data_IF_808276884409
#
_entry.id   IF_808276884409
#
_cell.length_a   1.000
_cell.length_b   1.000
_cell.length_c   1.000
_cell.angle_alpha   90.00
_cell.angle_beta   90.00
_cell.angle_gamma   90.00
#
_symmetry.space_group_name_H-M   'P 1'
#
loop_
_entity.id
_entity.type
_entity.pdbx_description
1 polymer ?
#
# COMPACT_ATOMS: atom_id res chain seq x y z
N UNK A 1 27.40 36.42 -16.10
CA UNK A 1 26.91 34.99 -17.09
C UNK A 1 25.60 34.50 -17.21
N UNK A 2 24.91 34.76 -18.17
CA UNK A 2 23.54 33.76 -17.65
C UNK A 2 24.11 32.44 -18.35
N UNK A 3 23.26 31.49 -17.08
CA UNK A 3 23.67 29.64 -17.49
C UNK A 3 22.63 29.64 -18.75
N UNK A 4 23.21 28.64 -19.60
CA UNK A 4 22.87 28.26 -21.19
C UNK A 4 21.53 27.48 -20.49
N UNK A 5 20.41 28.04 -21.28
CA UNK A 5 19.09 27.16 -21.10
C UNK A 5 19.13 26.09 -21.20
N UNK A 6 20.40 24.98 -21.48
CA UNK A 6 20.14 24.11 -21.69
C UNK A 6 21.43 23.43 -20.19
N UNK A 7 21.53 24.20 -19.59
CA UNK A 7 22.07 23.94 -18.16
C UNK A 7 21.16 23.96 -17.27
N UNK A 8 20.21 24.64 -17.48
CA UNK A 8 18.84 24.83 -17.30
C UNK A 8 18.04 23.92 -16.71
N UNK A 9 17.75 23.48 -17.86
CA UNK A 9 16.83 22.45 -18.80
C UNK A 9 17.31 21.07 -17.82
N UNK A 10 18.60 20.85 -18.09
CA UNK A 10 19.10 19.46 -17.50
C UNK A 10 19.43 19.37 -16.03
N UNK A 11 19.21 20.33 -15.30
CA UNK A 11 19.32 20.93 -13.91
C UNK A 11 17.46 20.22 -13.44
N UNK A 12 16.70 21.18 -14.17
CA UNK A 12 15.72 20.55 -13.53
C UNK A 12 14.75 19.60 -14.27
N UNK A 13 15.37 19.07 -15.42
CA UNK A 13 15.30 17.63 -15.58
C UNK A 13 15.12 16.71 -14.26
N UNK A 14 16.41 16.86 -13.54
CA UNK A 14 17.11 16.42 -12.35
C UNK A 14 16.24 16.39 -11.14
N UNK A 15 15.74 17.52 -11.35
CA UNK A 15 14.68 17.96 -10.11
C UNK A 15 13.19 17.05 -10.47
N UNK A 16 12.87 17.24 -11.15
CA UNK A 16 11.73 16.93 -12.05
C UNK A 16 12.22 15.09 -11.61
N UNK A 17 12.55 14.38 -11.78
CA UNK A 17 13.48 12.42 -11.88
C UNK A 17 13.02 12.49 -10.09
N UNK A 18 13.81 13.21 -9.62
CA UNK A 18 13.77 13.13 -8.00
C UNK A 18 12.49 13.22 -7.42
N UNK A 19 11.66 13.90 -7.78
CA UNK A 19 10.22 14.46 -7.46
C UNK A 19 9.48 12.77 -7.63
N UNK A 20 9.35 12.59 -9.14
CA UNK A 20 8.70 11.40 -9.47
C UNK A 20 9.75 9.90 -8.77
N UNK A 21 10.57 10.42 -8.41
CA UNK A 21 11.63 8.99 -7.54
C UNK A 21 10.98 9.18 -6.20
N UNK A 22 11.19 9.79 -5.67
CA UNK A 22 10.14 9.71 -4.27
C UNK A 22 9.03 9.74 -4.21
N UNK A 23 8.05 10.41 -5.38
CA UNK A 23 6.53 9.88 -5.45
C UNK A 23 6.44 8.30 -5.80
N UNK A 24 7.24 7.58 -6.62
CA UNK A 24 7.13 6.34 -7.16
C UNK A 24 7.39 5.46 -5.69
N UNK A 25 8.76 6.11 -4.86
CA UNK A 25 8.36 5.10 -3.18
C UNK A 25 7.79 5.57 -2.47
N UNK A 26 7.09 6.17 -2.41
CA UNK A 26 5.48 6.96 -1.76
C UNK A 26 4.72 5.43 -2.13
N UNK A 27 4.18 5.55 -3.68
CA UNK A 27 3.65 4.68 -4.07
C UNK A 27 3.60 3.06 -4.04
N UNK A 28 4.92 3.05 -3.95
CA UNK A 28 5.16 1.66 -4.08
C UNK A 28 5.10 1.14 -2.41
N UNK A 29 5.32 1.79 -1.82
CA UNK A 29 5.29 1.68 -0.28
C UNK A 29 3.32 1.58 0.57
N UNK A 30 3.23 2.38 -0.44
CA UNK A 30 1.50 2.87 -0.21
C UNK A 30 1.12 1.02 -0.77
N UNK A 31 0.73 0.74 -2.17
CA UNK A 31 0.42 0.06 -2.90
C UNK A 31 0.98 -1.49 -2.15
N UNK A 32 2.02 -1.58 -1.55
CA UNK A 32 2.43 -2.83 -0.60
C UNK A 32 1.71 -2.97 0.74
N UNK A 33 0.94 -2.00 1.53
CA UNK A 33 0.05 -1.80 2.49
C UNK A 33 -1.42 -2.27 2.17
N UNK A 34 -2.07 -1.92 0.70
CA UNK A 34 -2.94 -2.27 0.38
C UNK A 34 -3.05 -3.55 -0.21
N UNK A 35 -2.15 -3.90 -0.67
CA UNK A 35 -1.83 -5.85 -0.91
C UNK A 35 -1.98 -6.65 0.29
N UNK A 36 -1.14 -5.60 1.13
CA UNK A 36 -1.31 -6.59 2.09
C UNK A 36 -2.55 -6.99 2.93
N UNK A 37 -3.09 -5.52 3.08
CA UNK A 37 -4.83 -5.55 3.60
C UNK A 37 -5.28 -6.46 2.84
N UNK A 38 -5.52 -6.43 1.88
CA UNK A 38 -6.30 -6.79 1.05
C UNK A 38 -6.37 -8.59 1.36
N UNK A 39 -4.76 -9.17 1.17
CA UNK A 39 -4.72 -10.12 1.44
C UNK A 39 -5.03 -10.95 2.82
N UNK A 40 -4.80 -10.14 3.90
CA UNK A 40 -5.45 -10.40 5.07
C UNK A 40 -6.83 -10.28 5.25
N UNK A 41 -7.74 -9.68 4.56
CA UNK A 41 -9.27 -9.73 4.32
C UNK A 41 -9.65 -10.80 3.37
N UNK A 42 -8.69 -10.93 2.56
CA UNK A 42 -9.71 -12.24 1.40
C UNK A 42 -8.99 -13.96 2.11
N UNK A 43 -7.89 -13.96 3.13
CA UNK A 43 -7.71 -15.08 3.54
C UNK A 43 -8.52 -14.64 4.90
N UNK A 44 -9.35 -14.00 5.64
CA UNK A 44 -10.40 -14.19 6.46
C UNK A 44 -11.83 -14.71 6.21
N UNK A 45 -12.06 -13.85 4.92
CA UNK A 45 -13.35 -14.17 4.23
C UNK A 45 -13.34 -15.50 3.57
N UNK A 46 -12.04 -15.74 3.09
CA UNK A 46 -11.89 -17.59 2.60
C UNK A 46 -12.31 -18.67 3.95
N UNK A 47 -11.67 -18.21 4.97
CA UNK A 47 -11.50 -19.03 6.38
C UNK A 47 -13.11 -19.18 6.62
N UNK A 48 -14.00 -17.84 6.77
CA UNK A 48 -15.31 -17.96 7.04
C UNK A 48 -15.98 -18.98 5.60
N UNK A 49 -15.98 -19.06 4.57
CA UNK A 49 -16.64 -19.87 3.80
C UNK A 49 -16.30 -21.10 3.85
N UNK A 50 -14.77 -21.35 4.22
CA UNK A 50 -14.56 -22.99 4.34
C UNK A 50 -15.15 -24.00 5.73
N UNK A 51 -15.01 -22.71 7.13
CA UNK A 51 -15.64 -23.35 8.22
C UNK A 51 -17.49 -23.32 8.15
N UNK A 52 -18.37 -22.47 6.80
CA UNK A 52 -19.22 -22.88 6.30
C UNK A 52 -19.63 -23.93 5.91
N UNK A 53 -19.19 -23.78 4.73
CA UNK A 53 -19.05 -25.25 3.70
C UNK A 53 -18.83 -26.80 4.83
N UNK A 54 -17.80 -26.31 5.20
CA UNK A 54 -17.40 -27.42 6.36
C UNK A 54 -18.62 -28.27 7.05
N UNK A 55 -19.06 -26.99 7.85
CA UNK A 55 -20.47 -27.33 8.78
C UNK A 55 -21.75 -27.63 7.90
N UNK A 56 -21.90 -26.98 6.59
CA UNK A 56 -22.98 -27.45 5.70
C UNK A 56 -23.14 -29.17 5.09
N UNK A 57 -21.73 -29.21 4.76
CA UNK A 57 -21.31 -30.80 4.50
C UNK A 57 -21.33 -31.76 5.22
N UNK A 58 -21.60 -31.38 6.47
CA UNK A 58 -21.95 -32.18 7.79
C UNK A 58 -23.06 -32.21 8.06
N UNK A 59 -24.01 -31.70 8.01
CA UNK A 59 -25.60 -31.38 8.11
C UNK A 59 -26.17 -32.27 7.40
N UNK A 60 -25.93 -31.65 5.77
CA UNK A 60 -26.66 -32.59 4.88
C UNK A 60 -25.81 -34.33 4.53
N UNK A 61 -25.04 -34.63 5.06
CA UNK A 61 -25.02 -36.24 5.45
C UNK A 61 -26.03 -36.81 5.94
N UNK A 62 -27.11 -38.33 5.63
CA UNK A 62 -28.18 -38.77 6.09
C UNK A 62 -27.48 -38.85 7.45
N UNK A 63 -28.36 -38.80 8.95
CA UNK A 63 -28.33 -39.27 9.89
C UNK A 63 -28.69 -40.50 9.69
N UNK A 64 -27.90 -41.78 10.15
CA UNK A 64 -28.38 -43.16 10.96
C UNK A 64 -28.54 -42.87 12.39
N UNK A 65 -29.55 -43.36 12.69
CA UNK A 65 -30.40 -43.19 14.07
C UNK A 65 -29.28 -43.85 15.24
N UNK A 66 -28.08 -43.81 14.82
CA UNK A 66 -27.25 -44.17 16.21
C UNK A 66 -26.65 -42.42 16.70
N UNK A 67 -27.13 -42.44 17.91
CA UNK A 67 -26.85 -40.97 18.69
C UNK A 67 -25.45 -41.30 18.52
N UNK A 68 -24.69 -41.90 19.20
CA UNK A 68 -23.78 -42.43 19.31
C UNK A 68 -22.62 -41.39 17.87
N UNK A 69 -23.20 -41.88 16.68
CA UNK A 69 -22.14 -41.04 15.46
C UNK A 69 -22.66 -39.82 15.30
N UNK A 70 -23.97 -39.15 15.83
CA UNK A 70 -24.11 -37.67 16.08
C UNK A 70 -23.03 -37.22 17.07
N UNK A 71 -22.92 -37.87 18.08
CA UNK A 71 -22.15 -37.22 18.97
C UNK A 71 -20.91 -37.24 18.62
N UNK A 72 -19.94 -38.26 18.24
CA UNK A 72 -18.66 -38.18 17.03
C UNK A 72 -18.57 -37.16 15.97
N UNK A 73 -19.71 -37.25 15.49
CA UNK A 73 -19.42 -35.89 14.17
C UNK A 73 -19.60 -34.39 14.75
N UNK A 74 -20.53 -34.39 16.13
CA UNK A 74 -20.54 -32.67 16.79
C UNK A 74 -18.87 -32.63 16.99
N UNK A 75 -18.85 -33.60 17.95
CA UNK A 75 -16.85 -33.68 18.84
C UNK A 75 -16.17 -33.22 17.71
N UNK A 76 -16.11 -33.69 16.30
CA UNK A 76 -14.71 -33.68 15.46
C UNK A 76 -15.41 -32.28 14.59
N UNK A 77 -16.42 -31.80 14.39
CA UNK A 77 -16.95 -30.59 14.17
C UNK A 77 -16.17 -29.08 14.89
N UNK A 78 -16.10 -29.62 16.54
CA UNK A 78 -15.85 -28.62 17.20
C UNK A 78 -14.06 -28.75 17.60
N UNK A 79 -13.48 -29.91 17.17
CA UNK A 79 -12.31 -30.23 16.90
C UNK A 79 -11.55 -29.32 15.70
N UNK A 80 -12.44 -29.46 14.76
CA UNK A 80 -11.51 -29.00 13.42
C UNK A 80 -11.86 -27.50 13.33
N UNK A 81 -13.30 -26.90 13.84
CA UNK A 81 -12.72 -25.80 14.38
C UNK A 81 -11.91 -24.46 15.00
N UNK A 82 -11.55 -25.65 16.19
CA UNK A 82 -10.78 -25.16 17.01
C UNK A 82 -9.80 -25.42 16.88
N UNK A 83 -8.91 -26.28 16.41
CA UNK A 83 -7.41 -26.36 15.40
C UNK A 83 -7.82 -24.83 13.95
N UNK A 84 -8.70 -24.94 13.59
CA UNK A 84 -8.39 -23.96 12.15
C UNK A 84 -8.86 -22.35 13.10
N UNK A 85 -9.57 -22.08 13.93
CA UNK A 85 -9.25 -20.95 14.43
C UNK A 85 -8.20 -20.79 15.28
N UNK A 86 -7.17 -21.65 16.16
CA UNK A 86 -5.85 -21.98 16.77
C UNK A 86 -4.74 -21.28 16.05
N UNK A 87 -5.07 -22.23 14.34
CA UNK A 87 -3.93 -21.76 13.48
C UNK A 87 -4.03 -20.32 13.09
N UNK A 88 -5.06 -20.05 12.49
CA UNK A 88 -5.58 -18.73 12.23
C UNK A 88 -5.58 -17.61 12.82
N UNK A 89 -5.41 -17.64 14.01
CA UNK A 89 -5.27 -16.72 15.39
C UNK A 89 -3.83 -16.93 15.55
N UNK A 90 -2.97 -18.09 15.54
CA UNK A 90 -1.81 -18.15 15.40
C UNK A 90 -0.75 -17.18 14.94
N UNK A 91 -1.53 -17.21 13.09
CA UNK A 91 -1.12 -16.78 12.46
C UNK A 91 -1.54 -15.02 11.92
N UNK A 92 -2.39 -14.63 12.82
CA UNK A 92 -2.63 -13.33 12.63
C UNK A 92 -1.75 -12.96 13.77
N UNK A 93 -1.08 -13.37 15.13
CA UNK A 93 -0.04 -13.07 15.77
C UNK A 93 0.83 -12.71 15.11
N UNK A 94 2.04 -13.71 14.60
CA UNK A 94 2.89 -14.02 13.76
C UNK A 94 2.91 -12.94 12.68
N UNK A 95 2.14 -12.60 11.64
CA UNK A 95 1.49 -11.66 10.68
C UNK A 95 2.15 -10.27 11.66
N UNK A 96 1.43 -9.88 13.16
CA UNK A 96 1.27 -8.61 13.91
C UNK A 96 2.23 -8.88 14.15
N UNK A 97 3.40 -9.57 14.72
CA UNK A 97 4.74 -9.14 15.32
C UNK A 97 5.51 -8.57 14.78
N UNK A 98 6.03 -9.31 13.30
CA UNK A 98 6.74 -8.85 11.77
C UNK A 98 6.16 -7.57 11.48
N UNK A 99 4.84 -7.60 11.32
CA UNK A 99 4.36 -6.07 10.36
C UNK A 99 4.77 -4.67 11.85
N UNK A 100 4.90 -5.28 12.85
CA UNK A 100 5.62 -4.23 13.75
C UNK A 100 6.51 -3.46 13.39
N UNK A 101 7.15 -4.16 13.42
CA UNK A 101 8.80 -4.27 13.03
C UNK A 101 9.10 -3.08 11.76
N UNK A 102 8.36 -3.89 10.80
CA UNK A 102 7.93 -2.95 9.37
C UNK A 102 7.40 -2.22 9.29
N UNK A 103 6.31 -2.02 10.06
CA UNK A 103 5.80 -0.63 10.13
C UNK A 103 6.39 0.83 10.93
N UNK A 104 7.56 0.06 11.94
CA UNK A 104 8.32 1.29 12.14
C UNK A 104 9.01 1.99 11.21
N UNK A 105 9.64 0.76 9.64
CA UNK A 105 10.64 1.22 9.29
C UNK A 105 9.85 1.59 7.89
N UNK A 106 8.46 1.28 7.58
CA UNK A 106 7.68 1.73 6.58
C UNK A 106 7.45 3.59 7.11
N UNK A 107 6.83 3.92 8.17
CA UNK A 107 6.87 5.38 8.55
C UNK A 107 8.16 5.56 8.57
N UNK A 108 9.27 5.65 8.99
CA UNK A 108 10.37 6.30 8.61
C UNK A 108 10.96 6.29 6.94
N UNK A 109 11.10 5.47 6.33
CA UNK A 109 10.82 5.35 5.28
C UNK A 109 10.09 6.27 4.71
N UNK A 110 8.57 6.11 4.54
CA UNK A 110 7.12 7.23 4.18
C UNK A 110 8.04 8.40 4.57
N UNK A 111 8.13 9.07 5.79
CA UNK A 111 8.53 10.08 6.20
C UNK A 111 9.44 10.37 5.82
N UNK A 112 10.70 9.93 5.38
CA UNK A 112 11.91 10.57 4.57
C UNK A 112 11.59 10.64 3.24
N UNK A 113 10.80 9.98 2.05
CA UNK A 113 10.85 10.45 1.07
C UNK A 113 9.43 11.55 0.93
N UNK A 114 8.50 11.54 1.76
CA UNK A 114 7.84 12.54 1.68
C UNK A 114 8.16 13.78 1.89
N UNK A 115 9.15 13.51 3.06
CA UNK A 115 9.56 15.13 3.10
C UNK A 115 11.19 15.78 2.19
N UNK A 116 11.41 14.43 1.55
CA UNK A 116 12.42 14.57 0.41
C UNK A 116 11.69 15.18 -0.65
N UNK A 117 10.23 14.39 -1.16
CA UNK A 117 9.40 14.82 -1.97
C UNK A 117 9.23 16.30 -2.12
N UNK A 118 8.41 17.01 -0.40
CA UNK A 118 7.87 18.17 -0.71
C UNK A 118 9.18 19.27 -0.68
N UNK A 119 10.37 18.87 -0.36
CA UNK A 119 11.35 19.62 -1.05
C UNK A 119 11.71 19.36 -2.31
N UNK A 120 12.15 18.63 -2.81
CA UNK A 120 12.27 19.06 -4.29
C UNK A 120 10.97 19.46 -5.45
N UNK A 121 9.64 18.83 -5.01
CA UNK A 121 9.07 20.14 -5.53
C UNK A 121 9.00 21.40 -4.76
N UNK A 122 9.12 21.76 -4.41
CA UNK A 122 9.61 23.22 -3.58
C UNK A 122 10.66 23.65 -4.78
N UNK A 123 11.52 22.77 -4.76
CA UNK A 123 12.72 23.26 -5.76
C UNK A 123 12.39 23.40 -7.23
N UNK A 124 11.29 22.72 -7.85
CA UNK A 124 10.59 22.79 -8.90
C UNK A 124 10.20 23.82 -9.44
N UNK A 125 9.16 24.25 -7.98
CA UNK A 125 8.40 25.22 -8.34
C UNK A 125 9.23 26.72 -7.95
N UNK A 126 9.71 27.11 -7.16
CA UNK A 126 10.47 28.47 -6.64
C UNK A 126 11.80 28.39 -7.41
N UNK A 127 12.40 27.35 -8.43
CA UNK A 127 14.34 27.15 -9.15
C UNK A 127 13.60 26.83 -10.40
N UNK A 128 12.97 26.02 -10.89
CA UNK A 128 12.93 25.49 -11.95
C UNK A 128 11.94 26.30 -13.26
N UNK A 129 10.58 26.31 -12.42
CA UNK A 129 9.62 26.85 -13.37
C UNK A 129 9.42 28.79 -13.43
N UNK A 130 10.28 29.44 -12.16
CA UNK A 130 10.15 30.61 -12.17
C UNK A 130 11.94 30.87 -13.23
N UNK A 131 12.86 29.87 -13.18
CA UNK A 131 14.23 30.26 -14.09
C UNK A 131 13.77 30.06 -15.36
N UNK A 132 12.88 29.13 -15.60
CA UNK A 132 12.73 28.49 -16.81
C UNK A 132 11.69 29.73 -17.65
N UNK A 133 10.93 30.32 -17.01
CA UNK A 133 10.05 31.09 -17.53
C UNK A 133 10.63 32.44 -18.05
N UNK A 134 11.68 32.83 -17.07
CA UNK A 134 12.35 33.85 -17.57
C UNK A 134 13.90 33.69 -18.38
N UNK A 135 14.38 32.38 -18.89
CA UNK A 135 15.32 32.20 -19.63
C UNK A 135 14.68 31.27 -20.73
N UNK A 136 13.93 30.31 -20.44
CA UNK A 136 13.46 29.69 -21.38
C UNK A 136 11.99 28.71 -22.11
N UNK A 137 11.14 30.00 -22.07
CA UNK A 137 10.14 30.21 -22.06
C UNK A 137 8.74 29.01 -22.40
N UNK A 138 9.61 28.36 -23.80
CA UNK A 138 9.60 27.67 -24.53
C UNK A 138 9.11 26.02 -24.09
N UNK A 139 10.21 25.92 -22.90
CA UNK A 139 10.73 23.98 -22.17
C UNK A 139 9.85 24.58 -21.10
N UNK A 140 9.57 25.53 -20.62
CA UNK A 140 8.76 25.86 -19.22
C UNK A 140 7.49 24.87 -19.32
N UNK A 141 6.78 24.82 -20.03
CA UNK A 141 5.18 23.59 -19.98
C UNK A 141 5.58 22.69 -19.72
N UNK A 142 7.03 21.91 -20.13
CA UNK A 142 6.90 20.90 -20.20
C UNK A 142 7.31 20.39 -18.82
N UNK A 143 7.94 21.06 -18.39
CA UNK A 143 8.31 20.79 -16.83
C UNK A 143 7.77 21.34 -15.37
N UNK A 144 6.99 22.07 -16.25
CA UNK A 144 6.14 22.73 -14.82
C UNK A 144 4.43 22.34 -14.88
N UNK A 145 4.00 21.87 -16.12
CA UNK A 145 2.09 21.17 -16.53
C UNK A 145 2.33 20.59 -15.46
N UNK A 146 3.18 19.38 -14.26
CA UNK A 146 2.45 18.65 -14.06
C UNK A 146 2.67 18.77 -12.35
N UNK A 147 2.71 20.12 -12.31
CA UNK A 147 3.09 21.13 -11.07
C UNK A 147 2.06 21.26 -10.18
N UNK A 148 0.99 21.50 -10.84
CA UNK A 148 -0.54 21.64 -9.91
C UNK A 148 -1.48 20.23 -9.19
N UNK A 149 -0.88 19.24 -10.04
CA UNK A 149 -1.25 17.96 -9.73
C UNK A 149 -0.13 17.19 -8.50
N UNK A 150 1.04 17.59 -8.85
CA UNK A 150 1.74 17.19 -7.58
C UNK A 150 1.83 17.79 -6.35
N UNK A 151 1.23 18.90 -6.57
CA UNK A 151 0.87 19.85 -5.45
C UNK A 151 -0.43 19.78 -4.57
N UNK A 152 -1.40 19.29 -5.61
CA UNK A 152 -2.81 18.72 -4.79
C UNK A 152 -1.88 17.20 -4.03
N UNK A 153 -0.83 16.34 -4.38
CA UNK A 153 -0.99 14.92 -4.23
C UNK A 153 0.13 15.25 -2.69
N UNK A 154 0.71 16.51 -2.47
CA UNK A 154 1.86 17.00 -1.52
C UNK A 154 0.62 17.81 -0.70
N UNK A 155 -0.51 18.22 -0.72
CA UNK A 155 -1.29 19.01 0.26
C UNK A 155 -2.63 17.95 0.84
N UNK A 156 -2.31 16.41 -0.03
CA UNK A 156 -3.67 15.74 0.31
C UNK A 156 -5.09 15.86 -0.25
N UNK A 157 -4.83 16.90 -1.13
CA UNK A 157 -6.18 17.24 -2.41
C UNK A 157 -6.55 16.74 -2.97
N UNK A 158 -5.75 15.46 -3.71
CA UNK A 158 -5.76 14.51 -4.90
C UNK A 158 -7.22 14.25 -4.81
N UNK A 159 -8.17 14.36 -5.41
CA UNK A 159 -9.39 13.96 -5.70
C UNK A 159 -9.63 12.82 -6.43
#
# INVERSE_FOLDING_TARGET
>A
MGESCRDLVQRCEKVKEEVYRHLSAIENVRSGVFQTLYTIVAIAVGTIFAVIAGIASILLLPLQDDYSIIYMRYILMVLIFAVVFAMSYGFIILINREMRKIRALIKKSSNLHYNSFVHYLNVLRNRCCSELRSACPSEEPLYCYDLPDLEGIANGTWK
#
